data_IF_369771686961
#
_entry.id   IF_369771686961
#
_cell.length_a   1.000
_cell.length_b   1.000
_cell.length_c   1.000
_cell.angle_alpha   90.00
_cell.angle_beta   90.00
_cell.angle_gamma   90.00
#
_symmetry.space_group_name_H-M   'P 1'
#
loop_
_entity.id
_entity.type
_entity.pdbx_description
1 polymer ?
#
# COMPACT_ATOMS: atom_id res chain seq x y z
N UNK A 1 17.85 -1.11 -33.23
CA UNK A 1 17.00 -0.85 -31.89
C UNK A 1 17.31 0.43 -31.55
N UNK A 2 16.32 1.41 -31.23
CA UNK A 2 16.95 2.67 -30.89
C UNK A 2 17.53 2.82 -29.00
N UNK A 3 18.47 3.20 -28.82
CA UNK A 3 18.89 2.58 -27.84
C UNK A 3 18.24 3.85 -26.78
N UNK A 4 17.09 4.07 -26.07
CA UNK A 4 16.60 4.77 -25.25
C UNK A 4 17.71 5.65 -23.98
N UNK A 5 18.02 7.00 -24.61
CA UNK A 5 19.15 7.13 -23.62
C UNK A 5 18.48 8.62 -22.68
N UNK A 6 18.55 8.22 -21.50
CA UNK A 6 18.05 8.81 -20.38
C UNK A 6 19.02 9.47 -19.51
N UNK A 7 18.72 11.23 -19.17
CA UNK A 7 19.49 12.07 -18.49
C UNK A 7 18.76 11.92 -16.98
N UNK A 8 19.73 11.97 -15.96
CA UNK A 8 19.46 11.80 -14.66
C UNK A 8 19.92 12.85 -13.66
N UNK A 9 19.00 13.51 -12.84
CA UNK A 9 19.35 14.38 -12.37
C UNK A 9 18.94 14.43 -10.98
N UNK A 10 19.73 14.73 -10.05
CA UNK A 10 19.48 14.69 -8.18
C UNK A 10 19.44 15.64 -7.42
N UNK A 11 18.49 16.75 -7.11
CA UNK A 11 18.49 18.32 -6.19
C UNK A 11 17.58 17.60 -5.14
N UNK A 12 18.11 18.92 -4.28
CA UNK A 12 17.39 19.10 -2.77
C UNK A 12 16.06 19.88 -3.00
N UNK A 13 14.56 19.67 -2.46
CA UNK A 13 13.79 20.63 -2.56
C UNK A 13 13.23 20.79 -1.39
N UNK A 14 12.88 21.92 -1.04
CA UNK A 14 12.86 22.39 0.53
C UNK A 14 11.14 22.18 0.94
N UNK A 15 10.73 21.50 2.01
CA UNK A 15 9.43 20.77 1.76
C UNK A 15 8.89 21.90 3.39
N UNK A 16 9.20 23.41 3.22
CA UNK A 16 9.47 24.20 4.64
C UNK A 16 9.77 23.94 6.15
N UNK A 17 9.17 23.50 6.44
CA UNK A 17 8.96 23.28 8.05
C UNK A 17 10.06 22.02 8.80
N UNK A 18 11.53 22.02 8.01
CA UNK A 18 12.37 21.76 8.15
C UNK A 18 12.88 20.21 7.39
N UNK A 19 11.61 20.18 6.33
CA UNK A 19 12.26 18.55 5.87
C UNK A 19 12.98 18.97 4.53
N UNK A 20 13.88 18.26 3.82
CA UNK A 20 14.31 18.16 2.91
C UNK A 20 13.94 16.92 2.10
N UNK A 21 13.44 17.35 1.00
CA UNK A 21 13.41 16.28 0.15
C UNK A 21 14.25 15.93 -1.03
N UNK A 22 14.69 14.92 -1.41
CA UNK A 22 15.69 14.78 -2.34
C UNK A 22 15.17 14.01 -3.27
N UNK A 23 15.19 15.34 -4.91
CA UNK A 23 14.53 14.61 -5.86
C UNK A 23 15.13 14.04 -7.24
N UNK A 24 14.79 12.94 -7.58
CA UNK A 24 15.29 12.08 -8.58
C UNK A 24 14.55 12.38 -9.79
N UNK A 25 14.92 12.74 -10.86
CA UNK A 25 14.34 13.44 -12.08
C UNK A 25 15.05 12.25 -13.66
N UNK A 26 14.61 11.09 -13.80
CA UNK A 26 15.11 10.48 -15.21
C UNK A 26 14.35 11.62 -16.63
N UNK A 27 14.86 11.97 -17.15
CA UNK A 27 14.48 12.48 -18.32
C UNK A 27 14.85 11.57 -19.71
N UNK A 28 14.15 11.71 -20.57
CA UNK A 28 14.49 10.78 -21.87
C UNK A 28 15.29 12.11 -22.97
N UNK A 29 15.98 12.28 -23.16
CA UNK A 29 16.85 12.26 -24.45
C UNK A 29 15.61 13.07 -25.28
N UNK A 30 14.84 11.87 -26.11
CA UNK A 30 14.25 12.41 -27.17
C UNK A 30 12.76 12.67 -26.23
N UNK A 31 11.63 13.77 -26.61
CA UNK A 31 10.99 14.28 -26.58
C UNK A 31 10.24 13.11 -25.71
N UNK A 32 9.55 13.50 -24.48
CA UNK A 32 8.92 12.29 -23.48
C UNK A 32 8.67 12.97 -22.28
N UNK A 33 7.68 11.92 -21.55
CA UNK A 33 7.42 12.84 -19.68
C UNK A 33 8.77 12.06 -18.95
N UNK A 34 8.93 12.76 -18.34
CA UNK A 34 10.22 12.62 -17.42
C UNK A 34 9.57 11.64 -15.77
N UNK A 35 10.07 10.75 -15.65
CA UNK A 35 9.85 10.40 -14.46
C UNK A 35 10.88 10.98 -13.40
N UNK A 36 10.03 11.24 -12.25
CA UNK A 36 10.40 12.18 -11.40
C UNK A 36 10.10 11.29 -9.21
N UNK A 37 10.76 10.90 -8.66
CA UNK A 37 10.49 10.36 -7.44
C UNK A 37 11.08 11.17 -6.55
N UNK A 38 10.25 11.95 -5.79
CA UNK A 38 10.57 12.81 -4.53
C UNK A 38 10.85 11.81 -3.28
N UNK A 39 11.53 11.97 -2.49
CA UNK A 39 12.06 11.11 -1.07
C UNK A 39 12.56 12.08 -0.39
N UNK A 40 12.00 12.24 1.04
CA UNK A 40 11.96 12.75 2.51
C UNK A 40 13.75 12.15 2.62
N UNK A 41 14.36 13.43 3.03
CA UNK A 41 15.69 13.02 3.55
C UNK A 41 15.60 12.69 4.87
N UNK A 42 14.50 12.28 5.57
CA UNK A 42 14.33 11.31 6.55
C UNK A 42 14.55 9.47 6.02
N UNK A 43 14.17 9.39 5.05
CA UNK A 43 14.04 8.07 4.37
C UNK A 43 14.70 8.07 3.41
N UNK A 44 15.90 8.62 3.03
CA UNK A 44 16.86 8.34 2.64
C UNK A 44 17.77 7.36 2.70
N UNK A 45 17.95 7.09 4.15
CA UNK A 45 19.19 6.03 4.93
C UNK A 45 18.29 4.94 4.21
N UNK A 46 17.04 5.16 4.60
CA UNK A 46 16.34 3.50 4.50
C UNK A 46 16.42 3.40 2.73
N UNK A 47 16.36 4.42 2.07
CA UNK A 47 16.44 4.08 0.60
C UNK A 47 17.80 3.38 -0.37
N UNK A 48 18.90 4.19 0.58
CA UNK A 48 20.02 3.85 0.46
C UNK A 48 20.15 2.12 0.54
N UNK A 49 20.02 2.23 1.88
CA UNK A 49 20.50 0.34 2.39
C UNK A 49 19.33 -0.44 1.48
N UNK A 50 18.12 -0.56 1.20
CA UNK A 50 17.46 -1.45 0.67
C UNK A 50 18.05 -1.35 -1.27
N UNK A 51 18.45 -0.38 -1.53
CA UNK A 51 19.54 -0.39 -2.92
C UNK A 51 20.33 -1.17 -3.08
N UNK A 52 21.50 -0.71 -1.66
CA UNK A 52 22.70 -1.52 -1.20
C UNK A 52 22.39 -2.72 -1.83
N UNK A 53 21.83 -3.41 -0.57
CA UNK A 53 21.16 -4.73 -0.44
C UNK A 53 20.79 -4.99 -2.04
N UNK A 54 20.34 -4.64 -2.83
CA UNK A 54 19.59 -4.49 -4.04
C UNK A 54 20.57 -5.02 -5.29
N UNK A 55 21.63 -4.32 -5.15
CA UNK A 55 23.11 -5.05 -5.76
C UNK A 55 23.70 -6.40 -5.60
N UNK A 56 23.38 -6.33 -4.48
CA UNK A 56 24.15 -8.11 -3.96
C UNK A 56 22.53 -9.28 -4.46
N UNK A 57 21.65 -8.84 -4.61
CA UNK A 57 20.37 -9.26 -5.18
C UNK A 57 19.93 -9.66 -6.15
N UNK A 58 20.92 -8.89 -6.99
CA UNK A 58 20.73 -9.16 -8.52
C UNK A 58 20.94 -11.00 -8.96
N UNK A 59 21.89 -11.42 -8.02
CA UNK A 59 22.26 -12.70 -8.83
C UNK A 59 21.23 -13.67 -8.22
N UNK A 60 20.36 -13.61 -7.18
CA UNK A 60 19.14 -14.27 -6.64
C UNK A 60 17.75 -14.27 -7.79
N UNK A 61 17.26 -15.02 -8.58
CA UNK A 61 15.73 -14.76 -8.72
C UNK A 61 15.05 -14.35 -8.16
N UNK A 62 14.96 -13.33 -8.92
CA UNK A 62 13.59 -12.48 -8.00
C UNK A 62 12.15 -13.28 -7.45
N UNK A 63 12.09 -13.89 -6.20
CA UNK A 63 11.45 -14.93 -6.04
C UNK A 63 10.65 -13.96 -5.57
N UNK A 64 9.35 -13.96 -6.20
CA UNK A 64 7.98 -12.87 -5.97
C UNK A 64 7.56 -13.19 -4.75
N UNK A 65 7.75 -12.06 -4.26
CA UNK A 65 6.57 -12.65 -3.17
C UNK A 65 5.63 -12.84 -3.25
N UNK A 66 4.45 -14.16 -3.21
CA UNK A 66 3.34 -14.27 -3.96
C UNK A 66 2.47 -12.51 -3.34
N UNK A 67 2.53 -12.30 -3.86
CA UNK A 67 1.04 -11.03 -3.90
C UNK A 67 0.19 -11.72 -2.81
N UNK A 68 0.34 -11.68 -1.68
CA UNK A 68 -0.81 -11.83 -1.18
C UNK A 68 -1.82 -11.44 -1.75
N UNK A 69 -2.56 -12.40 -2.20
CA UNK A 69 -3.64 -11.69 -3.07
C UNK A 69 -4.40 -11.10 -1.66
N UNK A 70 -4.77 -9.75 -1.45
CA UNK A 70 -4.86 -8.95 -0.90
C UNK A 70 -6.58 -9.76 -1.64
N UNK A 71 -7.42 -10.54 -1.06
CA UNK A 71 -8.90 -10.97 -1.60
C UNK A 71 -9.71 -9.73 -1.43
N UNK A 72 -9.98 -9.00 -2.69
CA UNK A 72 -10.57 -8.04 -2.65
C UNK A 72 -11.81 -7.96 -1.63
N UNK A 73 -11.43 -8.03 -0.37
CA UNK A 73 -12.64 -8.04 0.50
C UNK A 73 -13.45 -6.53 0.46
N UNK A 74 -14.58 -7.09 -0.10
CA UNK A 74 -15.69 -5.59 -0.10
C UNK A 74 -15.44 -4.58 0.50
N UNK A 75 -15.37 -3.25 0.17
CA UNK A 75 -15.36 -2.14 1.11
C UNK A 75 -16.51 -1.76 1.57
N UNK A 76 -16.87 -2.06 2.95
CA UNK A 76 -18.35 -2.22 3.05
C UNK A 76 -18.54 -0.03 3.09
N UNK A 77 -19.52 0.24 3.10
CA UNK A 77 -19.85 2.10 3.55
C UNK A 77 -19.29 1.80 5.10
N UNK A 78 -18.67 3.06 5.51
CA UNK A 78 -18.59 3.10 6.83
C UNK A 78 -19.46 3.24 8.24
N UNK A 79 -21.05 3.38 8.16
CA UNK A 79 -22.39 3.46 7.75
C UNK A 79 -22.89 2.02 8.25
N UNK A 80 -22.84 1.11 7.16
CA UNK A 80 -22.55 0.00 7.53
C UNK A 80 -22.05 -0.88 8.26
N UNK A 81 -20.59 -0.53 8.21
CA UNK A 81 -19.58 -1.51 9.20
C UNK A 81 -20.09 -0.84 10.71
N UNK A 82 -20.68 0.08 10.81
CA UNK A 82 -20.77 0.71 12.25
C UNK A 82 -22.53 0.38 12.68
N UNK A 83 -23.34 -0.14 11.98
CA UNK A 83 -24.68 -0.78 12.63
C UNK A 83 -23.82 -2.33 12.31
N UNK A 84 -23.79 -3.09 11.25
CA UNK A 84 -22.94 -4.04 11.90
C UNK A 84 -22.22 -4.26 13.06
N UNK A 85 -21.36 -3.64 13.80
CA UNK A 85 -21.16 -3.60 15.15
C UNK A 85 -21.40 -3.85 15.85
N UNK A 86 -22.66 -2.78 16.03
CA UNK A 86 -23.52 -2.14 17.19
C UNK A 86 -24.72 -3.39 17.33
N UNK A 87 -24.74 -4.20 16.25
CA UNK A 87 -26.08 -5.18 16.07
C UNK A 87 -24.91 -6.61 16.66
N UNK A 88 -23.86 -6.94 16.15
CA UNK A 88 -22.62 -7.72 16.87
C UNK A 88 -23.06 -7.85 18.02
N UNK A 89 -22.43 -6.56 18.66
CA UNK A 89 -22.54 -6.08 20.30
C UNK A 89 -23.75 -6.33 20.85
N UNK A 90 -24.85 -6.09 19.93
CA UNK A 90 -26.24 -6.76 20.89
C UNK A 90 -26.53 -8.22 21.15
N UNK A 91 -26.01 -8.92 20.54
CA UNK A 91 -25.75 -10.30 20.47
C UNK A 91 -26.20 -10.86 19.25
N UNK A 92 -26.43 -10.16 18.16
CA UNK A 92 -26.62 -10.90 16.57
C UNK A 92 -25.60 -11.52 16.12
N UNK A 93 -25.75 -12.67 15.42
CA UNK A 93 -24.07 -13.61 15.10
C UNK A 93 -24.32 -13.64 14.02
N UNK A 94 -23.06 -13.52 13.36
CA UNK A 94 -22.33 -13.29 11.61
C UNK A 94 -23.25 -13.48 11.12
N UNK A 95 -23.88 -14.98 11.09
CA UNK A 95 -24.41 -15.42 9.76
C UNK A 95 -25.80 -15.03 9.72
N UNK A 96 -26.50 -13.82 10.86
CA UNK A 96 -27.45 -13.37 11.20
C UNK A 96 -27.57 -11.97 10.03
N UNK A 97 -26.09 -11.59 10.31
CA UNK A 97 -25.91 -10.29 9.62
C UNK A 97 -25.41 -10.44 8.22
N UNK A 98 -24.77 -11.63 8.14
CA UNK A 98 -24.38 -11.44 6.42
C UNK A 98 -25.79 -12.02 6.01
N UNK A 99 -26.74 -12.84 6.37
CA UNK A 99 -27.82 -13.12 5.41
C UNK A 99 -28.86 -11.39 5.10
N UNK A 100 -28.96 -10.32 6.22
CA UNK A 100 -29.67 -9.23 6.63
C UNK A 100 -28.94 -8.46 5.98
N UNK A 101 -27.34 -8.27 5.43
CA UNK A 101 -27.14 -7.79 4.58
C UNK A 101 -26.10 -7.63 3.36
N UNK A 102 -26.53 -9.33 3.13
CA UNK A 102 -26.48 -9.74 1.88
C UNK A 102 -24.82 -9.84 1.31
N UNK A 103 -23.93 -10.15 2.84
CA UNK A 103 -22.76 -9.99 2.36
C UNK A 103 -22.22 -11.52 2.41
N UNK A 104 -20.90 -12.03 2.22
CA UNK A 104 -20.57 -13.01 2.97
C UNK A 104 -20.19 -12.90 4.79
N UNK A 105 -20.08 -14.05 4.88
CA UNK A 105 -19.51 -13.97 6.25
C UNK A 105 -18.47 -13.52 6.49
N UNK A 106 -17.18 -14.02 5.64
CA UNK A 106 -16.33 -13.74 5.70
C UNK A 106 -15.82 -12.05 5.60
N UNK A 107 -16.68 -11.01 5.00
CA UNK A 107 -16.74 -9.97 4.64
C UNK A 107 -17.20 -9.85 6.09
N UNK A 108 -18.03 -9.96 6.68
CA UNK A 108 -18.38 -9.64 7.84
C UNK A 108 -17.32 -9.65 9.43
N UNK A 109 -17.07 -11.03 8.72
CA UNK A 109 -15.70 -11.40 10.30
C UNK A 109 -14.46 -10.57 10.32
N UNK A 110 -13.87 -10.22 9.10
CA UNK A 110 -13.21 -9.27 8.82
C UNK A 110 -13.64 -7.94 9.33
N UNK A 111 -14.65 -7.07 8.98
CA UNK A 111 -14.52 -5.93 9.03
C UNK A 111 -15.24 -5.73 10.55
N UNK A 112 -15.58 -6.61 11.31
CA UNK A 112 -15.52 -6.88 12.97
C UNK A 112 -13.94 -6.58 13.51
N UNK A 113 -13.35 -7.85 13.00
CA UNK A 113 -11.91 -8.14 13.29
C UNK A 113 -10.83 -6.55 13.02
N UNK A 114 -11.34 -5.77 11.56
CA UNK A 114 -10.40 -4.63 11.61
C UNK A 114 -11.13 -3.90 12.59
N UNK A 115 -12.00 -3.64 13.53
CA UNK A 115 -12.82 -2.86 14.72
C UNK A 115 -12.55 -3.19 15.82
N UNK A 116 -11.20 -4.37 15.91
CA UNK A 116 -10.62 -4.84 17.36
C UNK A 116 -11.55 -5.87 17.85
N UNK A 117 -12.62 -6.73 17.12
CA UNK A 117 -13.69 -7.79 17.60
C UNK A 117 -12.87 -8.85 18.13
N UNK A 118 -12.54 -9.62 18.75
CA UNK A 118 -12.08 -10.54 18.64
C UNK A 118 -13.61 -11.78 18.83
N UNK A 119 -13.37 -12.53 17.18
CA UNK A 119 -14.45 -13.86 17.24
C UNK A 119 -14.14 -14.96 17.64
N UNK A 120 -14.65 -15.36 18.64
CA UNK A 120 -13.97 -17.28 18.95
C UNK A 120 -14.97 -18.15 18.35
N UNK A 121 -14.48 -18.75 17.53
CA UNK A 121 -15.41 -20.06 16.82
C UNK A 121 -16.21 -20.84 17.81
#
# INVERSE_FOLDING_TARGET
MDTANFNYSIHYKNNGANGKIVVLTQAPNNKGEGNTLEIPESDLGNVITKLSNFRDIVDTPIIAIPEKEEEKIETLRPNIVHTIVTLFLSGIPVPDLAKQYDYSEDIIKFHLEEKGIILLD
#
